data_IF_924385590622
#
_entry.id   IF_924385590622
#
_cell.length_a   1.000
_cell.length_b   1.000
_cell.length_c   1.000
_cell.angle_alpha   90.00
_cell.angle_beta   90.00
_cell.angle_gamma   90.00
#
_symmetry.space_group_name_H-M   'P 1'
#
loop_
_entity.id
_entity.type
_entity.pdbx_description
1 polymer ?
#
# COMPACT_ATOMS: atom_id res chain seq x y z
N UNK A 1 -21.65 -1.47 -0.27
CA UNK A 1 -21.09 -2.03 -1.19
C UNK A 1 -22.33 -2.53 -2.10
N UNK A 2 -23.54 -3.11 -1.47
CA UNK A 2 -24.29 -3.26 -2.28
C UNK A 2 -25.36 -2.37 -2.89
N UNK A 3 -25.41 -1.02 -2.32
CA UNK A 3 -25.64 -0.20 -3.17
C UNK A 3 -24.88 0.44 -4.18
N UNK A 4 -23.44 0.65 -4.06
CA UNK A 4 -22.98 1.17 -5.42
C UNK A 4 -23.38 -0.59 -6.33
N UNK A 5 -23.36 -1.53 -6.28
CA UNK A 5 -23.60 -2.34 -7.33
C UNK A 5 -24.68 -2.20 -7.73
N UNK A 6 -25.98 -1.99 -6.76
CA UNK A 6 -26.85 -1.45 -7.36
C UNK A 6 -27.53 -0.44 -8.27
N UNK A 7 -26.54 0.47 -8.12
CA UNK A 7 -26.54 1.86 -8.94
C UNK A 7 -25.74 1.20 -10.30
N UNK A 8 -24.88 0.56 -10.23
CA UNK A 8 -23.83 0.35 -11.55
C UNK A 8 -24.37 -1.09 -12.08
N UNK A 9 -25.60 -1.62 -11.55
CA UNK A 9 -26.36 -3.02 -11.95
C UNK A 9 -26.14 -3.31 -13.46
N UNK A 10 -26.15 -3.00 -14.53
CA UNK A 10 -25.98 -2.82 -16.22
C UNK A 10 -24.94 -2.49 -16.40
N UNK A 11 -23.98 -2.67 -15.54
CA UNK A 11 -22.24 -2.14 -15.95
C UNK A 11 -21.07 -2.71 -15.17
N UNK A 12 -21.82 -3.27 -13.75
CA UNK A 12 -20.90 -3.83 -12.94
C UNK A 12 -20.64 -5.12 -13.17
N UNK A 13 -19.30 -5.43 -13.31
CA UNK A 13 -19.15 -7.05 -12.77
C UNK A 13 -18.17 -7.42 -12.14
N UNK A 14 -17.69 -6.96 -11.29
CA UNK A 14 -17.06 -7.28 -9.89
C UNK A 14 -16.44 -5.56 -8.93
N UNK A 15 -15.92 -6.38 -7.76
CA UNK A 15 -15.03 -5.55 -6.84
C UNK A 15 -13.72 -5.92 -6.87
N UNK A 16 -12.90 -5.17 -6.47
CA UNK A 16 -11.66 -5.33 -5.67
C UNK A 16 -11.28 -4.40 -4.92
N UNK A 17 -10.52 -5.84 -4.10
CA UNK A 17 -9.54 -5.29 -2.72
C UNK A 17 -8.57 -5.00 -3.15
N UNK A 18 -8.26 -3.61 -3.19
CA UNK A 18 -6.68 -2.64 -2.69
C UNK A 18 -6.32 -2.90 -1.65
N UNK A 19 -5.16 -2.86 -1.29
CA UNK A 19 -4.37 -3.26 -0.01
C UNK A 19 -4.22 -1.58 0.67
N UNK A 20 -3.54 -0.74 -0.40
CA UNK A 20 -3.15 0.95 0.14
C UNK A 20 -4.00 1.86 0.19
N UNK A 21 -4.93 1.80 -0.45
CA UNK A 21 -5.50 2.85 -0.98
C UNK A 21 -6.96 2.65 0.19
N UNK A 22 -7.34 1.35 0.39
CA UNK A 22 -8.09 1.02 1.61
C UNK A 22 -7.53 1.54 2.86
N UNK A 23 -6.11 1.01 3.00
CA UNK A 23 -5.77 1.84 4.43
C UNK A 23 -5.32 3.18 4.43
N UNK A 24 -5.23 3.83 3.20
CA UNK A 24 -5.05 5.22 3.53
C UNK A 24 -6.75 5.71 3.56
N UNK A 25 -7.48 5.08 3.18
CA UNK A 25 -8.78 5.49 3.21
C UNK A 25 -9.52 5.65 4.70
N UNK A 26 -9.20 4.54 5.17
CA UNK A 26 -9.45 4.22 6.53
C UNK A 26 -8.59 5.36 8.24
N UNK A 27 -7.59 5.58 7.59
CA UNK A 27 -6.03 6.46 7.93
C UNK A 27 -7.04 7.86 8.06
N UNK A 28 -7.78 8.19 6.58
CA UNK A 28 -8.24 9.27 6.62
C UNK A 28 -9.28 9.65 7.56
N UNK A 29 -10.29 8.48 7.36
CA UNK A 29 -11.71 8.73 8.08
C UNK A 29 -11.61 8.55 9.71
N UNK A 30 -10.18 8.05 10.36
CA UNK A 30 -10.23 8.17 11.50
C UNK A 30 -9.08 8.55 12.19
N UNK A 31 -8.26 10.19 10.55
CA UNK A 31 -7.53 11.29 11.22
C UNK A 31 -7.66 11.88 12.69
N UNK A 32 -8.84 12.00 13.10
CA UNK A 32 -8.92 12.72 14.40
C UNK A 32 -9.03 11.55 15.54
N UNK A 33 -8.93 10.43 15.49
CA UNK A 33 -8.78 9.37 16.55
C UNK A 33 -7.41 8.84 16.96
N UNK A 34 -7.11 9.55 18.19
CA UNK A 34 -5.76 8.61 18.57
C UNK A 34 -5.68 7.74 19.03
N UNK A 35 -6.19 6.76 19.01
CA UNK A 35 -6.74 5.35 19.23
C UNK A 35 -6.38 4.69 17.85
N UNK A 36 -6.72 4.95 17.02
CA UNK A 36 -6.77 4.86 15.66
C UNK A 36 -5.62 5.27 14.50
N UNK A 37 -4.39 4.96 15.50
CA UNK A 37 -2.68 5.63 14.91
C UNK A 37 -2.14 4.34 13.73
N UNK A 38 -2.14 3.79 12.74
CA UNK A 38 -1.89 2.93 12.08
C UNK A 38 -0.10 2.77 11.69
N UNK A 39 0.04 1.32 11.95
CA UNK A 39 1.65 1.12 11.95
C UNK A 39 2.45 1.16 10.90
N UNK A 40 3.35 0.80 10.79
CA UNK A 40 3.97 0.95 9.19
C UNK A 40 3.55 0.15 8.87
N UNK A 41 3.76 0.11 7.88
CA UNK A 41 2.33 -0.48 6.40
C UNK A 41 2.95 -1.67 5.85
N UNK A 42 4.13 -1.78 5.99
CA UNK A 42 4.68 -2.80 5.35
C UNK A 42 4.92 -3.75 6.90
N UNK A 43 4.67 -3.23 8.16
CA UNK A 43 4.44 -4.67 9.31
C UNK A 43 3.12 -5.09 9.54
N UNK A 44 1.75 -4.48 9.20
CA UNK A 44 0.94 -5.17 9.20
C UNK A 44 0.84 -6.20 8.56
N UNK A 45 0.07 -7.81 9.28
CA UNK A 45 0.19 -8.88 8.81
C UNK A 45 -1.33 -8.79 7.64
N UNK A 46 -1.17 -9.72 6.57
CA UNK A 46 -1.70 -9.98 5.94
C UNK A 46 -3.24 -9.89 6.39
N UNK A 47 -3.15 -11.11 7.56
CA UNK A 47 -4.40 -11.18 8.19
C UNK A 47 -5.27 -10.34 9.24
N UNK A 48 -4.69 -9.09 9.18
CA UNK A 48 -5.16 -8.17 10.23
C UNK A 48 -6.73 -8.55 10.26
N UNK A 49 -7.09 -8.02 11.28
CA UNK A 49 -9.22 -8.17 11.27
C UNK A 49 -9.47 -7.03 10.18
N UNK A 50 -9.79 -5.77 10.46
CA UNK A 50 -9.80 -5.54 9.37
C UNK A 50 -10.01 -5.56 7.95
N UNK A 51 -9.07 -5.71 7.20
CA UNK A 51 -8.82 -6.76 6.21
C UNK A 51 -9.55 -8.38 6.14
N UNK A 52 -9.37 -9.23 7.43
CA UNK A 52 -10.47 -10.47 6.96
C UNK A 52 -11.60 -10.32 6.73
N UNK A 53 -12.01 -8.90 7.58
CA UNK A 53 -13.48 -8.68 7.93
C UNK A 53 -13.98 -8.32 6.04
N UNK A 54 -13.03 -7.53 5.40
CA UNK A 54 -13.30 -7.31 4.26
C UNK A 54 -13.45 -8.31 3.34
N UNK A 55 -12.10 -8.99 3.68
CA UNK A 55 -12.28 -10.20 3.04
C UNK A 55 -13.57 -11.54 2.51
N UNK A 56 -14.15 -11.33 4.04
CA UNK A 56 -14.88 -12.16 3.68
C UNK A 56 -15.72 -11.62 3.23
N UNK A 57 -16.54 -9.97 3.68
CA UNK A 57 -17.46 -9.67 3.04
C UNK A 57 -17.48 -9.15 1.91
N UNK A 58 -16.68 -9.26 1.03
CA UNK A 58 -16.71 -8.49 -0.38
C UNK A 58 -17.20 -9.81 -1.03
N UNK A 59 -16.64 -11.28 -1.39
CA UNK A 59 -17.07 -12.00 -1.79
C UNK A 59 -18.51 -12.54 -1.40
N UNK A 60 -18.78 -12.64 -0.31
CA UNK A 60 -20.63 -12.50 -0.30
C UNK A 60 -21.28 -11.75 -0.51
N UNK A 61 -21.24 -10.51 -0.92
CA UNK A 61 -21.37 -9.38 -1.48
C UNK A 61 -21.76 -9.70 -2.91
N UNK A 62 -20.29 -9.45 -3.93
CA UNK A 62 -20.45 -9.89 -4.56
C UNK A 62 -20.87 -11.32 -5.19
N UNK A 63 -20.58 -12.68 -4.89
CA UNK A 63 -21.50 -13.80 -5.34
C UNK A 63 -23.14 -14.10 -5.10
N UNK A 64 -23.50 -12.69 -4.03
CA UNK A 64 -25.15 -12.71 -3.99
C UNK A 64 -25.78 -12.13 -4.72
N UNK A 65 -24.90 -11.11 -5.65
CA UNK A 65 -25.26 -10.27 -7.14
C UNK A 65 -24.74 -10.84 -8.30
N UNK A 66 -24.43 -12.21 -8.27
CA UNK A 66 -23.60 -12.52 -9.13
C UNK A 66 -22.55 -11.61 -9.96
N UNK A 67 -21.68 -11.08 -9.16
CA UNK A 67 -20.48 -10.21 -9.62
C UNK A 67 -19.19 -10.85 -9.15
N UNK A 68 -17.97 -10.92 -9.64
CA UNK A 68 -16.75 -10.94 -9.56
C UNK A 68 -16.08 -10.58 -8.01
N UNK A 69 -15.63 -10.85 -7.56
CA UNK A 69 -14.73 -10.43 -6.28
C UNK A 69 -13.41 -10.59 -6.78
N UNK A 70 -12.56 -9.68 -6.76
CA UNK A 70 -11.15 -9.77 -7.19
C UNK A 70 -10.10 -9.08 -5.83
N UNK A 71 -9.19 -10.02 -5.70
CA UNK A 71 -8.06 -10.11 -4.84
C UNK A 71 -7.55 -8.99 -5.26
N UNK A 72 -6.29 -8.77 -4.41
CA UNK A 72 -5.24 -7.17 -4.57
C UNK A 72 -4.01 -7.86 -5.31
N UNK A 73 -3.30 -7.06 -5.05
CA UNK A 73 -2.11 -6.37 -5.25
C UNK A 73 -0.87 -7.26 -4.47
N UNK A 74 0.04 -8.27 -4.53
CA UNK A 74 1.11 -8.51 -4.06
C UNK A 74 2.31 -7.63 -4.46
N UNK A 75 2.96 -7.00 -3.49
CA UNK A 75 3.81 -5.74 -3.88
C UNK A 75 5.13 -6.14 -3.99
N UNK A 76 5.63 -7.50 -3.62
CA UNK A 76 7.00 -7.67 -3.48
C UNK A 76 7.46 -8.16 -4.59
N UNK A 77 8.46 -7.60 -5.17
CA UNK A 77 8.88 -7.92 -6.63
C UNK A 77 9.62 -8.99 -6.72
N UNK A 78 9.77 -10.16 -7.66
CA UNK A 78 10.89 -11.26 -8.01
C UNK A 78 12.03 -10.47 -8.70
N UNK A 79 13.26 -10.85 -8.28
CA UNK A 79 14.66 -10.34 -8.95
C UNK A 79 14.74 -11.24 -9.57
N UNK A 80 15.27 -11.03 -11.05
CA UNK A 80 16.00 -12.01 -11.80
C UNK A 80 17.87 -12.29 -11.42
N UNK A 81 18.11 -11.13 -10.97
CA UNK A 81 19.31 -11.25 -10.23
C UNK A 81 19.62 -11.79 -9.16
N UNK A 82 18.86 -11.91 -8.45
CA UNK A 82 18.86 -12.47 -6.82
C UNK A 82 18.27 -13.47 -6.19
N UNK A 83 18.37 -15.24 -6.75
CA UNK A 83 17.63 -16.23 -6.75
C UNK A 83 16.71 -16.25 -5.11
N UNK A 84 17.54 -15.96 -3.96
CA UNK A 84 17.54 -16.10 -2.81
C UNK A 84 15.88 -15.11 -2.18
N UNK A 85 16.26 -13.77 -3.08
CA UNK A 85 15.18 -12.61 -2.98
C UNK A 85 14.01 -12.97 -3.54
N UNK A 86 14.13 -13.77 -5.16
CA UNK A 86 13.06 -14.21 -5.93
C UNK A 86 12.20 -15.79 -5.32
N UNK A 87 13.20 -16.60 -4.73
CA UNK A 87 12.50 -17.67 -4.15
C UNK A 87 11.32 -17.08 -2.52
N UNK A 88 11.75 -16.08 -2.08
CA UNK A 88 11.05 -15.37 -1.13
C UNK A 88 9.86 -14.68 -1.61
N UNK A 89 10.21 -13.94 -2.40
CA UNK A 89 8.85 -13.12 -3.48
C UNK A 89 8.07 -14.11 -3.76
N UNK A 90 7.96 -14.90 -4.81
CA UNK A 90 7.31 -16.32 -5.12
C UNK A 90 6.80 -16.99 -4.08
N UNK A 91 7.42 -17.48 -3.03
CA UNK A 91 6.94 -18.23 -1.76
C UNK A 91 6.08 -17.32 -1.39
N UNK A 92 5.95 -16.19 -0.89
CA UNK A 92 5.13 -15.22 -0.41
C UNK A 92 4.16 -15.34 -1.14
N UNK A 93 4.37 -14.76 -2.71
CA UNK A 93 2.83 -14.84 -3.35
C UNK A 93 2.09 -15.73 -3.06
N UNK A 94 2.34 -16.89 -3.84
CA UNK A 94 1.44 -18.13 -3.66
C UNK A 94 1.10 -18.43 -2.16
N UNK A 95 1.62 -18.16 -0.97
CA UNK A 95 0.91 -18.23 0.16
C UNK A 95 0.14 -16.81 0.59
N UNK A 96 0.12 -15.60 -0.14
CA UNK A 96 -0.87 -14.69 -0.59
C UNK A 96 -1.69 -15.16 -1.56
N UNK A 97 -1.79 -15.85 -2.33
CA UNK A 97 -2.52 -15.63 -3.25
C UNK A 97 -3.76 -17.21 -2.88
N UNK A 98 -2.84 -18.10 -2.29
CA UNK A 98 -4.04 -19.18 -1.97
C UNK A 98 -4.83 -18.65 -0.83
N UNK A 99 -4.28 -18.02 0.03
CA UNK A 99 -5.11 -17.08 1.35
C UNK A 99 -6.57 -16.33 0.64
N UNK A 100 -6.27 -15.77 -0.86
CA UNK A 100 -7.20 -15.52 -1.36
C UNK A 100 -8.23 -15.97 -2.13
N UNK A 101 -7.44 -17.22 -2.53
CA UNK A 101 -8.32 -18.26 -3.57
C UNK A 101 -9.33 -18.89 -1.89
N UNK A 102 -8.64 -18.99 -1.10
CA UNK A 102 -9.34 -20.00 0.13
C UNK A 102 -10.35 -18.38 0.94
N UNK A 103 -10.35 -17.51 0.54
CA UNK A 103 -11.63 -16.21 1.29
C UNK A 103 -12.54 -15.97 0.06
N UNK A 104 -12.53 -16.98 -1.06
CA UNK A 104 -13.35 -17.31 -2.33
C UNK A 104 -13.61 -16.51 -2.80
N UNK A 105 -12.31 -15.05 -3.29
CA UNK A 105 -11.94 -14.56 -4.24
C UNK A 105 -12.06 -15.25 -5.92
N UNK A 106 -12.33 -14.27 -6.64
CA UNK A 106 -12.32 -15.42 -8.04
C UNK A 106 -11.12 -15.40 -9.00
N UNK A 107 -10.23 -13.58 -8.47
CA UNK A 107 -8.89 -14.04 -9.04
C UNK A 107 -8.06 -12.48 -8.03
N UNK A 108 -7.04 -12.56 -8.96
CA UNK A 108 -6.15 -11.53 -7.67
C UNK A 108 -5.16 -10.70 -9.08
N UNK A 109 -4.80 -9.52 -8.49
CA UNK A 109 -3.51 -9.26 -9.33
C UNK A 109 -2.05 -9.30 -9.46
N UNK A 110 -1.24 -8.79 -10.29
CA UNK A 110 -0.27 -9.30 -10.24
C UNK A 110 0.55 -8.11 -10.51
N UNK A 111 1.25 -7.43 -10.59
CA UNK A 111 2.21 -6.79 -10.81
C UNK A 111 3.81 -7.03 -11.62
N UNK A 112 3.78 -8.40 -12.28
CA UNK A 112 5.22 -8.45 -12.83
C UNK A 112 4.69 -10.16 -13.64
N UNK A 113 4.73 -9.85 -14.91
CA UNK A 113 4.64 -10.99 -15.36
C UNK A 113 4.73 -12.62 -14.73
N UNK A 114 6.19 -12.41 -14.35
CA UNK A 114 6.74 -14.10 -14.00
C UNK A 114 6.12 -13.98 -12.36
N UNK A 115 4.90 -13.40 -12.11
CA UNK A 115 4.09 -13.78 -11.02
C UNK A 115 3.05 -14.94 -11.51
N UNK A 116 2.68 -14.35 -12.42
CA UNK A 116 1.19 -14.79 -13.44
C UNK A 116 0.62 -16.05 -13.08
N UNK A 117 1.56 -17.37 -13.55
CA UNK A 117 1.37 -18.65 -13.29
C UNK A 117 1.12 -18.99 -12.33
N UNK A 118 1.95 -18.32 -11.64
CA UNK A 118 1.69 -18.77 -9.88
C UNK A 118 0.34 -18.75 -9.06
N UNK A 119 0.43 -17.30 -9.41
CA UNK A 119 -0.96 -16.91 -9.10
C UNK A 119 -2.50 -17.70 -9.39
N UNK A 120 -2.39 -17.61 -10.82
CA UNK A 120 -3.27 -18.11 -11.64
C UNK A 120 -3.65 -20.01 -10.98
N UNK A 121 -2.63 -20.93 -10.62
CA UNK A 121 -2.37 -22.14 -9.91
C UNK A 121 -3.18 -22.19 -8.63
N UNK A 122 -2.98 -21.20 -7.78
CA UNK A 122 -3.57 -20.82 -6.78
C UNK A 122 -5.30 -21.15 -6.72
N UNK A 123 -5.66 -20.66 -7.32
CA UNK A 123 -7.04 -20.49 -7.63
C UNK A 123 -7.82 -21.30 -8.52
N UNK A 124 -9.04 -21.58 -8.29
CA UNK A 124 -9.76 -22.85 -9.06
C UNK A 124 -10.43 -21.99 -10.36
N UNK A 125 -10.51 -23.22 -11.38
CA UNK A 125 -11.25 -22.36 -13.15
C UNK A 125 -12.60 -22.54 -13.10
N UNK A 126 -13.18 -21.91 -13.55
CA UNK A 126 -13.29 -20.64 -14.03
C UNK A 126 -13.22 -19.51 -13.29
N UNK A 127 -14.14 -19.79 -11.91
CA UNK A 127 -14.27 -18.71 -10.79
C UNK A 127 -14.84 -19.21 -9.45
N UNK A 128 -15.03 -18.63 -8.42
CA UNK A 128 -15.66 -19.03 -6.96
C UNK A 128 -17.17 -18.99 -7.00
N UNK A 129 -17.89 -17.98 -8.23
CA UNK A 129 -19.07 -17.45 -7.99
C UNK A 129 -20.22 -18.01 -7.49
N UNK A 130 -19.90 -19.15 -7.66
CA UNK A 130 -21.34 -20.16 -6.54
C UNK A 130 -21.18 -20.34 -5.19
N UNK A 131 -19.49 -20.03 -4.80
CA UNK A 131 -19.08 -20.04 -3.46
C UNK A 131 -19.73 -19.25 -2.56
N UNK A 132 -20.13 -19.51 -1.25
CA UNK A 132 -20.67 -17.99 -0.18
C UNK A 132 -19.83 -18.70 0.98
N UNK A 133 -19.37 -17.73 1.80
CA UNK A 133 -18.67 -17.98 3.20
C UNK A 133 -19.54 -18.34 4.10
N UNK A 134 -18.99 -19.59 4.86
CA UNK A 134 -20.32 -20.03 5.84
C UNK A 134 -20.87 -18.94 6.58
N UNK A 135 -19.99 -18.34 6.95
CA UNK A 135 -19.80 -17.35 8.27
C UNK A 135 -19.76 -15.67 7.96
N UNK A 136 -20.40 -15.35 6.71
CA UNK A 136 -20.22 -13.90 6.58
C UNK A 136 -20.82 -12.91 7.23
N UNK A 137 -20.67 -12.80 8.28
CA UNK A 137 -21.71 -11.35 8.90
C UNK A 137 -21.73 -10.69 8.43
N UNK A 138 -23.03 -10.11 8.50
CA UNK A 138 -23.95 -8.51 7.49
C UNK A 138 -23.61 -7.70 7.31
N UNK A 139 -22.71 -7.14 8.80
CA UNK A 139 -22.35 -5.75 9.50
C UNK A 139 -21.03 -6.19 10.13
N UNK A 140 -19.58 -6.42 9.50
CA UNK A 140 -18.91 -6.78 10.19
C UNK A 140 -17.82 -5.39 11.03
N UNK A 141 -17.09 -5.53 11.65
CA UNK A 141 -16.63 -4.43 11.66
C UNK A 141 -15.46 -4.41 11.30
N UNK A 142 -15.26 -3.22 9.95
CA UNK A 142 -14.46 -2.73 8.46
C UNK A 142 -13.42 -1.87 9.76
N UNK A 143 -13.54 -1.38 10.62
CA UNK A 143 -12.59 -0.97 11.30
C UNK A 143 -12.37 -0.76 12.63
N UNK A 144 -12.29 -1.68 13.24
CA UNK A 144 -11.59 -2.47 14.83
C UNK A 144 -10.06 -0.91 14.65
N UNK A 145 -9.83 -1.41 16.10
CA UNK A 145 -9.15 -0.68 16.65
C UNK A 145 -7.51 -1.14 16.50
N UNK A 146 -6.04 -0.75 15.44
CA UNK A 146 -5.42 -1.59 15.31
C UNK A 146 -4.77 -1.91 16.40
N UNK A 147 -4.90 -2.14 17.20
CA UNK A 147 -4.42 -2.42 18.79
C UNK A 147 -3.14 -4.36 18.55
N UNK A 148 -2.26 -3.91 18.50
CA UNK A 148 -0.95 -5.19 18.62
C UNK A 148 -0.93 -5.64 17.42
N UNK A 149 -1.55 -4.57 15.76
CA UNK A 149 -0.68 -5.07 14.71
C UNK A 149 0.40 -4.22 14.43
N UNK A 150 1.61 -5.07 13.65
CA UNK A 150 2.50 -4.28 13.64
C UNK A 150 3.39 -3.57 14.14
N UNK A 151 4.04 -2.56 14.01
CA UNK A 151 5.02 -1.62 14.90
C UNK A 151 5.41 -0.41 14.23
N UNK A 152 5.44 0.80 15.37
CA UNK A 152 4.93 2.38 14.38
C UNK A 152 6.68 2.96 15.71
N UNK A 153 7.05 2.97 13.95
CA UNK A 153 8.89 3.28 14.13
C UNK A 153 9.04 4.09 14.03
N UNK A 154 10.39 4.62 14.26
CA UNK A 154 10.73 5.92 13.38
C UNK A 154 11.96 5.93 12.20
N UNK A 155 12.34 4.30 12.40
CA UNK A 155 12.41 4.03 10.96
C UNK A 155 11.42 4.15 9.89
N UNK A 156 10.45 3.19 10.63
CA UNK A 156 9.20 3.29 9.22
C UNK A 156 9.01 4.78 8.77
N UNK A 157 8.72 5.76 9.39
CA UNK A 157 8.25 7.30 9.25
C UNK A 157 9.32 7.72 8.06
N UNK A 158 10.30 7.73 8.81
CA UNK A 158 11.93 8.11 7.56
C UNK A 158 11.61 7.21 6.35
N UNK A 159 11.53 6.21 6.34
CA UNK A 159 11.30 5.18 5.26
C UNK A 159 10.02 5.66 4.00
N UNK A 160 9.27 6.04 4.86
CA UNK A 160 7.39 6.71 4.53
C UNK A 160 8.15 7.77 3.61
N UNK A 161 8.74 8.50 4.19
CA UNK A 161 9.07 10.22 3.43
C UNK A 161 10.13 10.00 2.52
N UNK A 162 10.79 9.14 2.32
CA UNK A 162 12.15 8.74 1.56
C UNK A 162 11.43 8.27 0.59
N UNK A 163 10.65 7.55 0.46
CA UNK A 163 9.29 7.35 -0.92
C UNK A 163 8.93 7.79 -1.37
N UNK A 164 7.81 9.12 -0.28
CA UNK A 164 6.85 9.87 -0.93
C UNK A 164 8.22 10.65 -1.87
N UNK A 165 9.12 11.25 -1.11
CA UNK A 165 9.97 12.11 -2.15
C UNK A 165 10.61 11.53 -3.16
N UNK A 166 10.50 9.74 -3.13
CA UNK A 166 11.31 9.30 -4.74
C UNK A 166 10.11 8.82 -5.68
N UNK A 167 8.88 8.73 -4.95
CA UNK A 167 7.83 8.66 -6.29
C UNK A 167 7.29 9.57 -6.64
N UNK A 168 7.27 10.77 -5.88
CA UNK A 168 6.68 11.91 -6.56
C UNK A 168 7.54 12.57 -7.33
N UNK A 169 8.89 12.34 -7.30
CA UNK A 169 10.36 13.24 -8.15
C UNK A 169 9.76 12.40 -9.49
N UNK A 170 9.50 10.76 -9.50
CA UNK A 170 9.33 10.40 -10.20
C UNK A 170 8.24 10.62 -11.64
N UNK A 171 6.62 10.72 -10.38
CA UNK A 171 5.99 11.06 -11.32
C UNK A 171 5.67 12.56 -12.22
N UNK A 172 6.67 13.72 -11.46
CA UNK A 172 7.03 14.75 -12.02
C UNK A 172 7.58 14.49 -13.62
N UNK A 173 8.77 13.38 -13.14
CA UNK A 173 9.41 13.04 -14.58
C UNK A 173 8.85 12.21 -15.76
N UNK A 174 7.16 12.23 -15.13
CA UNK A 174 6.50 11.14 -16.07
C UNK A 174 6.19 9.57 -16.06
N UNK A 175 6.54 9.49 -14.98
CA UNK A 175 6.81 8.08 -13.93
C UNK A 175 5.77 7.86 -13.51
N UNK A 176 4.26 7.05 -13.61
CA UNK A 176 3.34 6.68 -12.91
C UNK A 176 3.62 5.72 -11.93
N UNK A 177 4.59 4.64 -12.37
CA UNK A 177 5.25 3.45 -11.77
C UNK A 177 6.77 3.68 -11.20
N UNK A 178 7.05 3.06 -10.01
CA UNK A 178 8.77 3.24 -9.48
C UNK A 178 8.77 1.29 -9.00
N UNK A 179 9.63 0.77 -9.46
CA UNK A 179 10.46 0.46 -8.45
C UNK A 179 11.54 1.03 -7.27
N UNK A 180 10.67 0.57 -6.50
CA UNK A 180 11.53 1.85 -5.20
C UNK A 180 11.72 0.39 -3.64
N UNK A 181 12.74 0.31 -3.48
CA UNK A 181 13.27 -1.01 -2.21
C UNK A 181 12.65 -2.10 -2.58
N UNK A 182 12.60 -2.48 -3.89
CA UNK A 182 11.75 -3.70 -4.23
C UNK A 182 10.52 -3.68 -4.43
N UNK A 183 9.90 -3.02 -4.03
CA UNK A 183 8.26 -2.60 -4.61
C UNK A 183 8.47 -1.84 -5.69
N UNK A 184 6.99 -1.99 -6.67
CA UNK A 184 6.23 -1.43 -7.93
C UNK A 184 5.38 -0.94 -7.04
N UNK A 185 5.77 0.59 -7.13
CA UNK A 185 5.12 1.78 -5.80
C UNK A 185 4.12 2.61 -7.37
N UNK A 186 2.82 2.71 -7.00
CA UNK A 186 2.23 3.53 -7.63
C UNK A 186 1.05 4.79 -6.92
N UNK A 187 0.27 5.64 -7.35
CA UNK A 187 -0.22 6.70 -6.34
C UNK A 187 -0.62 6.14 -5.08
N UNK A 188 -1.25 4.77 -5.16
CA UNK A 188 -1.69 4.45 -3.36
C UNK A 188 -0.69 4.50 -2.50
N UNK A 189 0.42 4.13 -2.56
CA UNK A 189 1.41 4.28 -2.08
C UNK A 189 1.78 5.80 -1.48
N UNK A 190 1.95 6.66 -2.19
CA UNK A 190 2.17 7.67 -1.69
C UNK A 190 1.18 8.47 -1.08
N UNK A 191 -0.02 8.20 -1.17
CA UNK A 191 -1.46 8.16 -0.37
C UNK A 191 -1.26 7.90 0.70
N UNK A 192 -1.21 6.51 1.14
CA UNK A 192 -0.88 6.25 2.64
C UNK A 192 0.32 6.94 3.09
N UNK A 193 1.32 6.65 2.69
CA UNK A 193 2.59 7.40 3.40
C UNK A 193 2.34 8.51 3.75
N UNK A 194 1.63 9.65 3.08
CA UNK A 194 1.55 10.93 3.20
C UNK A 194 0.56 11.13 4.20
N UNK A 195 -0.54 10.37 4.72
CA UNK A 195 -1.41 10.15 5.31
C UNK A 195 -0.72 9.69 6.68
N UNK A 196 -0.15 8.35 6.72
CA UNK A 196 0.78 7.71 7.85
C UNK A 196 1.63 8.99 8.94
N UNK A 197 2.43 9.63 7.76
CA UNK A 197 2.92 11.24 7.86
C UNK A 197 2.40 12.25 8.80
N UNK A 198 0.76 12.26 8.56
CA UNK A 198 0.22 13.56 8.91
C UNK A 198 -0.27 13.07 9.64
N UNK A 199 -1.07 11.77 10.12
CA UNK A 199 -1.59 10.78 11.38
C UNK A 199 -0.58 11.17 12.52
N UNK A 200 0.75 10.65 12.63
CA UNK A 200 1.91 10.45 13.41
C UNK A 200 2.05 11.90 13.91
N UNK A 201 2.35 12.90 12.84
CA UNK A 201 2.50 14.24 13.44
C UNK A 201 1.47 15.03 14.54
N UNK A 202 0.25 14.61 13.94
CA UNK A 202 -1.15 14.55 14.61
C UNK A 202 -0.71 14.06 16.38
N UNK A 203 -1.02 12.74 16.22
CA UNK A 203 -1.01 11.65 17.31
C UNK A 203 0.88 11.50 17.36
N UNK A 204 1.65 12.54 17.64
CA UNK A 204 2.96 12.12 18.17
C UNK A 204 3.32 11.40 19.17
N UNK A 205 2.98 10.96 19.99
CA UNK A 205 2.71 10.55 21.51
C UNK A 205 2.33 8.54 21.12
N UNK A 206 2.18 8.44 20.50
CA UNK A 206 2.18 7.14 19.39
C UNK A 206 3.02 6.48 18.76
N UNK A 207 4.49 7.51 18.34
CA UNK A 207 5.41 6.73 18.02
C UNK A 207 6.56 6.19 18.99
N UNK A 208 6.87 4.91 18.96
CA UNK A 208 8.13 4.68 19.95
C UNK A 208 9.53 6.02 19.66
N UNK A 209 9.53 5.72 20.39
CA UNK A 209 11.26 6.50 20.66
C UNK A 209 11.14 8.24 20.59
N UNK A 210 10.07 8.78 20.89
CA UNK A 210 9.77 10.11 20.64
C UNK A 210 9.96 11.45 21.72
N UNK A 211 10.76 11.99 22.09
CA UNK A 211 10.48 13.59 22.13
C UNK A 211 10.25 14.37 21.19
N UNK A 212 9.11 15.17 21.27
CA UNK A 212 8.22 15.54 19.77
C UNK A 212 8.61 16.08 18.74
N UNK A 213 10.17 16.33 18.99
CA UNK A 213 11.04 17.83 17.71
C UNK A 213 11.49 16.45 17.15
N UNK A 214 12.17 15.30 16.88
CA UNK A 214 13.04 14.38 16.35
C UNK A 214 12.47 13.78 15.01
N UNK A 215 11.12 14.09 14.80
CA UNK A 215 10.46 13.32 13.67
C UNK A 215 11.07 13.84 12.21
N UNK A 216 10.77 15.42 12.23
CA UNK A 216 10.95 16.03 11.26
C UNK A 216 11.82 17.46 11.57
N UNK A 217 13.05 17.62 11.14
CA UNK A 217 13.83 18.66 10.64
C UNK A 217 13.94 19.58 12.06
N UNK A 218 15.16 18.41 12.77
CA UNK A 218 15.92 19.81 13.27
C UNK A 218 17.44 19.11 13.08
N UNK A 219 18.67 20.05 12.55
CA UNK A 219 19.86 19.54 12.23
C UNK A 219 20.04 18.73 10.81
N UNK A 220 19.64 18.02 10.39
CA UNK A 220 20.44 17.19 9.30
C UNK A 220 19.64 17.29 8.15
N UNK A 221 18.92 18.29 7.44
CA UNK A 221 18.46 17.99 6.21
C UNK A 221 19.33 18.17 5.39
N UNK A 222 20.65 18.43 5.40
CA UNK A 222 21.87 17.79 4.45
C UNK A 222 22.07 16.23 4.31
N UNK A 223 22.08 15.46 5.47
CA UNK A 223 22.39 14.41 5.05
C UNK A 223 21.50 12.74 4.28
N UNK A 224 19.82 13.41 4.37
CA UNK A 224 18.78 12.55 3.82
C UNK A 224 18.86 13.34 2.73
N UNK A 225 18.96 14.30 1.91
CA UNK A 225 18.78 14.84 0.30
C UNK A 225 20.53 14.07 -0.16
N UNK A 226 21.66 14.58 0.98
CA UNK A 226 22.73 13.81 0.28
C UNK A 226 22.52 12.13 0.02
N UNK A 227 22.15 11.08 0.75
CA UNK A 227 22.10 10.06 0.73
C UNK A 227 20.89 9.36 -0.76
N UNK A 228 19.80 10.67 -1.42
CA UNK A 228 19.02 10.51 -1.92
C UNK A 228 19.60 10.93 -3.40
N UNK A 229 20.61 11.97 -3.06
CA UNK A 229 21.11 12.74 -4.23
C UNK A 229 22.31 11.50 -4.51
N UNK A 230 23.08 10.85 -3.57
CA UNK A 230 23.81 10.07 -3.82
C UNK A 230 23.24 8.12 -4.58
N UNK A 231 22.15 8.16 -3.96
CA UNK A 231 21.18 7.52 -4.72
C UNK A 231 20.56 7.65 -6.11
N UNK A 232 20.48 8.72 -6.88
CA UNK A 232 19.99 9.28 -7.41
C UNK A 232 21.23 9.10 -9.02
N UNK A 233 22.36 9.03 -8.70
CA UNK A 233 23.68 8.80 -9.91
C UNK A 233 23.58 10.00 -10.19
N UNK A 234 25.22 10.40 -11.24
CA UNK A 234 26.30 11.56 -10.58
C UNK A 234 26.37 12.79 -11.95
N UNK A 235 24.51 12.43 -12.50
CA UNK A 235 24.51 13.60 -13.65
C UNK A 235 24.00 15.02 -13.34
N UNK A 236 23.47 15.08 -11.88
CA UNK A 236 22.92 16.02 -11.86
C UNK A 236 23.59 17.24 -11.00
N UNK A 237 24.26 18.47 -12.19
CA UNK A 237 24.89 19.47 -12.44
C UNK A 237 23.51 20.66 -11.96
N UNK A 238 23.46 21.38 -11.02
CA UNK A 238 22.56 22.50 -10.47
C UNK A 238 22.83 23.36 -11.55
N UNK A 239 21.47 24.08 -11.99
CA UNK A 239 21.95 25.24 -12.91
C UNK A 239 22.70 26.34 -11.98
N UNK A 240 23.77 26.60 -13.27
CA UNK A 240 24.59 27.74 -12.92
C UNK A 240 24.07 28.78 -12.43
N UNK A 241 23.93 29.48 -11.34
CA UNK A 241 23.37 31.24 -10.72
C UNK A 241 24.00 31.90 -11.73
N UNK A 242 23.28 32.62 -12.66
CA UNK A 242 23.58 33.18 -13.61
C UNK A 242 23.62 34.89 -12.60
N UNK A 243 24.91 35.49 -13.20
CA UNK A 243 25.54 36.32 -12.46
C UNK A 243 24.09 37.60 -12.28
N UNK A 244 23.33 38.15 -11.15
CA UNK A 244 22.70 39.05 -11.33
C UNK A 244 23.00 39.94 -12.32
N UNK A 245 22.52 40.73 -13.45
CA UNK A 245 22.93 42.07 -14.00
C UNK A 245 22.73 43.13 -13.72
N UNK A 246 24.14 43.64 -13.26
CA UNK A 246 24.05 44.67 -12.57
C UNK A 246 23.43 46.17 -13.44
N UNK A 247 22.46 46.62 -13.08
CA UNK A 247 21.29 47.95 -13.93
C UNK A 247 22.93 48.87 -12.97
N UNK A 248 23.66 49.84 -14.05
CA UNK A 248 24.33 51.06 -13.66
C UNK A 248 23.08 51.62 -14.46
N UNK A 249 22.84 53.21 -14.18
CA UNK A 249 22.76 53.77 -14.58
C UNK A 249 23.37 54.90 -15.49
#
# INVERSE_FOLDING_TARGET
>A
MEEFAWNLRDHIVGLNLGRWDYMASLIHFNLENPEWVLPDRNTIPHNVAFFQNLRNLLPEICHKHGMLAIGGMTALFPSREDPELNARALKALAEDKKNEANSLMDGAWTGHPDQNEIAVSQFPAPNQLQARPANAGTHPDLRPIPTGVGKRTLAGTRAAVRTVIRYRHGVLNGKGASLLDGYMEDLATDRIYRLMIAQRMKHSDKVEGRNSSAIFLTKNSDGCCERTRKAMTPSWRPPSAKPAASAKK
#
